data_IF_568954093524
#
_entry.id   IF_568954093524
#
_cell.length_a   1.000
_cell.length_b   1.000
_cell.length_c   1.000
_cell.angle_alpha   90.00
_cell.angle_beta   90.00
_cell.angle_gamma   90.00
#
_symmetry.space_group_name_H-M   'P 1'
#
loop_
_entity.id
_entity.type
_entity.pdbx_description
1 polymer ?
#
# COMPACT_ATOMS: atom_id res chain seq x y z
N UNK A 1 -22.09 11.17 2.14
CA UNK A 1 -22.42 10.80 1.95
C UNK A 1 -21.27 9.34 2.01
N UNK A 2 -21.03 9.01 1.24
CA UNK A 2 -19.99 7.99 1.44
C UNK A 2 -19.11 8.54 0.71
N UNK A 3 -19.05 9.27 -0.16
CA UNK A 3 -18.13 9.35 -1.45
C UNK A 3 -16.88 9.05 -0.71
N UNK A 4 -16.34 9.34 0.07
CA UNK A 4 -14.59 8.93 0.76
C UNK A 4 -14.85 7.40 0.99
N UNK A 5 -15.60 7.20 1.52
CA UNK A 5 -15.44 5.09 1.65
C UNK A 5 -15.57 4.40 0.24
N UNK A 6 -16.59 4.92 -0.19
CA UNK A 6 -16.57 4.20 -1.66
C UNK A 6 -15.53 4.59 -2.76
N UNK A 7 -15.01 5.46 -2.76
CA UNK A 7 -13.37 5.97 -3.08
C UNK A 7 -12.92 4.89 -2.50
N UNK A 8 -12.43 4.82 -1.51
CA UNK A 8 -11.88 3.58 -0.82
C UNK A 8 -11.77 2.25 -1.32
N UNK A 9 -12.96 2.19 -1.19
CA UNK A 9 -13.50 0.55 -1.80
C UNK A 9 -12.77 0.19 -3.12
N UNK A 10 -13.54 1.25 -4.14
CA UNK A 10 -13.06 1.10 -5.39
C UNK A 10 -11.59 1.26 -5.69
N UNK A 11 -10.67 2.06 -4.82
CA UNK A 11 -9.06 2.13 -5.03
C UNK A 11 -8.60 0.55 -4.46
N UNK A 12 -8.97 0.31 -3.63
CA UNK A 12 -8.32 -1.03 -3.45
C UNK A 12 -9.15 -2.44 -4.06
N UNK A 13 -10.36 -2.22 -5.05
CA UNK A 13 -10.81 -3.12 -5.81
C UNK A 13 -9.72 -2.94 -7.20
N UNK A 14 -9.69 -1.58 -7.44
CA UNK A 14 -8.53 -1.35 -8.61
C UNK A 14 -7.16 -2.13 -7.95
N UNK A 15 -6.64 -1.60 -6.90
CA UNK A 15 -5.08 -2.20 -6.95
C UNK A 15 -5.22 -3.82 -6.62
N UNK A 16 -6.08 -4.44 -5.74
CA UNK A 16 -6.12 -5.75 -5.82
C UNK A 16 -6.10 -6.58 -7.41
N UNK A 17 -6.85 -5.81 -8.43
CA UNK A 17 -6.69 -6.37 -9.47
C UNK A 17 -5.63 -5.92 -10.17
N UNK A 18 -5.11 -4.99 -10.18
CA UNK A 18 -3.72 -4.46 -10.94
C UNK A 18 -2.57 -5.44 -9.99
N UNK A 19 -2.65 -6.32 -8.80
CA UNK A 19 -1.64 -6.34 -8.29
C UNK A 19 -1.99 -8.43 -8.65
N UNK A 20 -2.91 -9.13 -8.45
CA UNK A 20 -3.11 -10.40 -9.54
C UNK A 20 -2.88 -10.28 -10.39
N UNK A 21 -2.91 -9.37 -11.37
CA UNK A 21 -2.13 -9.25 -12.97
C UNK A 21 -0.60 -9.29 -13.07
N UNK A 22 -0.34 -8.92 -11.61
CA UNK A 22 1.13 -8.58 -11.15
C UNK A 22 1.95 -10.02 -10.73
N UNK A 23 1.07 -10.93 -10.60
CA UNK A 23 1.17 -12.16 -10.08
C UNK A 23 1.04 -12.12 -8.75
N UNK A 24 0.67 -11.15 -8.14
CA UNK A 24 0.21 -11.14 -6.24
C UNK A 24 -0.68 -12.23 -5.94
N UNK A 25 -0.54 -12.95 -4.98
CA UNK A 25 -1.99 -13.67 -4.32
C UNK A 25 -2.40 -12.68 -3.15
N UNK A 26 -3.91 -12.38 -3.17
CA UNK A 26 -4.42 -11.63 -2.25
C UNK A 26 -5.05 -12.05 -0.99
N UNK A 27 -4.76 -11.98 0.15
CA UNK A 27 -4.70 -12.80 1.50
C UNK A 27 -5.65 -12.47 2.18
N UNK A 28 -5.30 -10.87 2.74
CA UNK A 28 -6.30 -10.28 2.88
C UNK A 28 -6.71 -9.08 2.78
N UNK A 29 -8.10 -8.43 3.19
CA UNK A 29 -8.02 -7.01 2.94
C UNK A 29 -8.29 -6.04 3.83
N UNK A 30 -8.57 -4.83 3.98
CA UNK A 30 -8.61 -4.23 5.28
C UNK A 30 -8.20 -4.97 6.97
N UNK A 31 -7.19 -5.17 7.01
CA UNK A 31 -7.09 -5.63 8.25
C UNK A 31 -6.52 -4.51 8.78
N UNK A 32 -6.93 -4.38 10.28
CA UNK A 32 -7.18 -3.31 11.14
C UNK A 32 -6.86 -3.55 12.50
N UNK A 33 -6.25 -2.75 13.43
CA UNK A 33 -5.55 -3.05 14.92
C UNK A 33 -6.16 -1.82 15.62
N UNK A 34 -5.93 -1.57 16.80
CA UNK A 34 -6.16 0.05 17.31
C UNK A 34 -4.66 0.66 17.07
N UNK A 35 -3.64 0.02 16.37
CA UNK A 35 -2.49 0.78 16.20
C UNK A 35 -2.71 1.04 14.59
N UNK A 36 -3.07 0.96 13.40
CA UNK A 36 -3.30 0.78 12.57
C UNK A 36 -3.63 0.13 11.75
N UNK A 37 -3.62 0.02 10.15
CA UNK A 37 -4.37 -0.59 9.12
C UNK A 37 -3.42 -0.95 8.13
N UNK A 38 -4.13 -1.84 7.45
CA UNK A 38 -3.38 -2.47 6.18
C UNK A 38 -4.45 -2.80 5.05
N UNK A 39 -4.26 -1.79 3.87
CA UNK A 39 -5.36 -2.09 3.06
C UNK A 39 -5.25 -3.45 1.85
N UNK A 40 -4.17 -3.90 1.92
CA UNK A 40 -4.10 -4.96 0.80
C UNK A 40 -2.71 -6.50 1.54
N UNK A 41 -2.80 -7.23 2.06
CA UNK A 41 -1.98 -7.94 2.40
C UNK A 41 -1.72 -9.07 1.33
N UNK A 42 -0.67 -9.29 0.43
CA UNK A 42 -0.70 -10.61 -0.42
C UNK A 42 0.85 -10.68 -0.73
N UNK A 43 0.81 -11.96 -1.39
CA UNK A 43 2.27 -12.95 -1.53
C UNK A 43 2.60 -12.66 -3.02
N UNK A 44 3.85 -12.31 -2.65
CA UNK A 44 4.54 -12.34 -4.04
C UNK A 44 5.79 -13.15 -4.23
N UNK A 45 5.49 -14.31 -4.30
CA UNK A 45 6.28 -15.58 -4.22
C UNK A 45 6.78 -15.59 -2.90
N UNK A 46 7.81 -15.82 -2.28
CA UNK A 46 7.98 -15.91 -0.88
C UNK A 46 8.04 -14.68 -0.15
N UNK A 47 7.54 -13.67 -0.34
CA UNK A 47 7.41 -12.61 0.26
C UNK A 47 6.03 -11.67 0.54
N UNK A 48 5.67 -11.53 1.85
CA UNK A 48 4.58 -11.09 2.37
C UNK A 48 4.34 -9.70 1.59
N UNK A 49 3.75 -9.19 1.46
CA UNK A 49 3.67 -7.56 1.05
C UNK A 49 2.48 -7.04 1.44
N UNK A 50 2.67 -5.66 2.36
CA UNK A 50 1.88 -5.34 3.21
C UNK A 50 1.77 -4.15 2.19
N UNK A 51 0.80 -3.75 1.57
CA UNK A 51 0.31 -3.02 0.55
C UNK A 51 -0.64 -1.56 1.12
N UNK A 52 -0.30 -0.34 1.05
CA UNK A 52 -0.70 0.75 1.28
C UNK A 52 -1.68 1.43 -0.39
N UNK A 53 -2.57 1.71 -0.30
CA UNK A 53 -3.30 1.98 -1.62
C UNK A 53 -3.72 3.72 -1.42
N UNK A 54 -3.63 4.37 -2.05
CA UNK A 54 -3.63 5.79 -2.20
C UNK A 54 -4.23 6.14 -3.33
N UNK A 55 -5.18 6.84 -3.31
CA UNK A 55 -6.61 7.42 -4.24
C UNK A 55 -6.14 8.72 -4.42
N UNK A 56 -5.60 9.41 -5.38
CA UNK A 56 -5.26 10.75 -5.84
C UNK A 56 -6.25 11.38 -6.81
N UNK A 57 -6.62 12.27 -6.96
CA UNK A 57 -7.04 12.99 -8.37
C UNK A 57 -6.23 13.80 -9.02
N UNK A 58 -6.13 13.99 -9.90
CA UNK A 58 -5.39 14.39 -11.41
C UNK A 58 -4.49 15.07 -10.63
N UNK A 59 -4.70 16.09 -10.23
CA UNK A 59 -3.78 16.96 -10.03
C UNK A 59 -2.88 17.19 -8.39
N UNK A 60 -2.37 15.82 -8.19
CA UNK A 60 -1.82 15.55 -6.76
C UNK A 60 -0.34 16.28 -7.23
N UNK A 61 0.39 16.77 -6.35
CA UNK A 61 1.21 17.04 -6.50
C UNK A 61 2.56 16.30 -5.40
N UNK A 62 3.62 15.99 -6.05
CA UNK A 62 4.26 15.37 -5.19
C UNK A 62 4.28 14.07 -5.24
N UNK A 63 3.28 13.27 -6.03
CA UNK A 63 3.19 12.14 -5.91
C UNK A 63 2.63 11.35 -5.17
N UNK A 64 2.43 10.73 -5.57
CA UNK A 64 1.28 9.95 -4.36
C UNK A 64 2.35 9.58 -2.97
N UNK A 65 3.58 9.16 -3.52
CA UNK A 65 4.85 8.53 -2.20
C UNK A 65 5.12 9.60 -1.11
N UNK A 66 4.96 11.00 -1.71
CA UNK A 66 4.71 11.61 -1.08
C UNK A 66 3.83 12.08 0.25
N UNK A 67 2.38 11.04 -0.12
CA UNK A 67 1.39 11.51 0.81
C UNK A 67 1.42 10.27 1.93
N UNK A 68 2.30 8.90 1.76
CA UNK A 68 2.60 8.66 3.15
C UNK A 68 3.91 9.29 3.71
N UNK A 69 3.03 9.51 4.88
CA UNK A 69 3.79 10.28 5.81
C UNK A 69 4.49 8.92 6.81
N UNK A 70 5.64 9.67 7.53
CA UNK A 70 6.33 9.25 8.81
C UNK A 70 5.39 8.72 9.51
N UNK A 71 4.42 9.16 10.15
CA UNK A 71 3.27 8.67 10.98
C UNK A 71 2.37 7.64 10.70
N UNK A 72 2.17 7.24 8.78
CA UNK A 72 1.50 6.74 8.40
C UNK A 72 2.50 5.44 8.30
N UNK A 73 3.33 5.70 8.04
CA UNK A 73 4.43 4.19 7.77
C UNK A 73 4.23 3.65 9.23
N UNK A 74 4.89 4.29 10.18
CA UNK A 74 4.81 3.66 11.06
C UNK A 74 3.53 2.70 11.80
N UNK A 75 2.43 3.33 11.58
CA UNK A 75 0.89 2.60 11.95
C UNK A 75 1.28 1.42 10.72
N UNK A 76 1.71 1.57 9.71
CA UNK A 76 1.31 0.46 8.93
C UNK A 76 2.54 -0.56 9.65
N UNK A 77 3.49 -0.36 9.73
CA UNK A 77 4.42 -1.21 10.11
C UNK A 77 4.02 -1.85 11.62
N UNK A 78 3.20 -0.99 12.57
CA UNK A 78 2.90 -1.58 13.58
C UNK A 78 1.77 -3.03 13.79
N UNK A 79 0.90 -2.38 12.34
CA UNK A 79 -0.05 -3.38 12.21
C UNK A 79 0.13 -4.85 11.40
N UNK A 80 1.45 -4.50 10.26
CA UNK A 80 2.02 -5.76 9.87
C UNK A 80 2.56 -6.42 10.70
N UNK A 81 3.20 -5.72 12.31
CA UNK A 81 4.03 -6.91 13.35
C UNK A 81 2.65 -7.47 13.83
N UNK A 82 2.01 -6.92 13.96
CA UNK A 82 0.05 -7.28 15.07
C UNK A 82 -0.22 -8.68 14.09
N UNK A 83 0.06 -8.58 12.32
CA UNK A 83 -0.18 -9.63 11.07
C UNK A 83 0.38 -10.99 11.50
N UNK A 84 1.57 -10.15 11.47
CA UNK A 84 2.94 -11.70 11.70
C UNK A 84 2.99 -12.16 12.60
N UNK A 85 2.65 -11.78 14.19
CA UNK A 85 2.45 -12.37 15.13
C UNK A 85 0.94 -13.04 15.26
N UNK A 86 -0.09 -12.83 14.94
CA UNK A 86 -0.60 -13.10 14.96
C UNK A 86 -0.87 -14.51 14.07
N UNK A 87 -0.61 -14.38 12.92
CA UNK A 87 0.03 -15.76 12.37
C UNK A 87 0.89 -16.71 12.53
N UNK A 88 1.78 -16.28 13.64
CA UNK A 88 2.96 -16.73 14.02
C UNK A 88 3.84 -17.08 12.95
N UNK A 89 3.93 -15.70 11.78
CA UNK A 89 5.02 -15.84 10.88
C UNK A 89 6.03 -14.80 11.08
N UNK A 90 6.59 -14.53 12.49
CA UNK A 90 7.20 -13.28 12.58
C UNK A 90 8.71 -13.94 11.81
N UNK A 91 9.25 -14.22 11.50
CA UNK A 91 10.40 -14.79 10.37
C UNK A 91 9.81 -14.62 8.98
N UNK A 92 9.25 -14.72 8.78
CA UNK A 92 8.13 -14.36 7.20
C UNK A 92 9.32 -12.99 6.36
N UNK A 93 9.49 -13.00 5.63
CA UNK A 93 10.25 -12.17 4.75
C UNK A 93 9.10 -11.47 4.27
N UNK A 94 9.43 -9.74 4.45
CA UNK A 94 7.95 -9.00 3.92
C UNK A 94 8.26 -7.56 3.31
N UNK A 95 7.86 -6.94 2.92
CA UNK A 95 7.80 -5.84 2.76
C UNK A 95 6.80 -5.11 2.17
N UNK A 96 6.90 -3.71 2.27
CA UNK A 96 6.20 -2.80 2.28
C UNK A 96 5.96 -1.75 0.80
N UNK A 97 5.45 -2.01 0.39
CA UNK A 97 4.04 -1.13 -1.32
C UNK A 97 3.65 -0.21 -0.80
N UNK A 98 3.52 0.42 -1.90
CA UNK A 98 2.62 1.52 -1.95
C UNK A 98 1.78 1.83 -3.14
N UNK A 99 0.53 1.35 -3.58
CA UNK A 99 -0.02 1.50 -4.91
C UNK A 99 -1.03 3.05 -4.44
N UNK A 100 -0.63 3.49 -5.95
CA UNK A 100 -0.58 4.70 -6.03
C UNK A 100 -1.77 4.89 -7.40
N UNK A 101 -3.24 5.39 -7.41
CA UNK A 101 -3.83 5.49 -8.29
C UNK A 101 -4.51 6.87 -8.32
N UNK A 102 -4.41 7.10 -9.69
CA UNK A 102 -4.55 8.25 -9.89
C UNK A 102 -5.72 8.78 -10.99
N UNK A 103 -7.02 9.13 -10.91
CA UNK A 103 -8.07 9.39 -11.33
C UNK A 103 -7.86 10.47 -12.82
N UNK A 104 -7.70 9.74 -13.89
CA UNK A 104 -7.74 11.00 -15.07
C UNK A 104 -8.75 10.81 -16.19
N UNK A 105 -9.95 11.32 -15.85
CA UNK A 105 -10.94 11.51 -16.52
C UNK A 105 -11.72 10.11 -15.88
N UNK A 106 -11.95 9.31 -17.58
CA UNK A 106 -12.38 8.14 -16.96
C UNK A 106 -11.44 7.29 -16.72
N UNK A 107 -10.43 7.61 -16.56
CA UNK A 107 -9.29 6.71 -16.86
C UNK A 107 -8.19 6.62 -15.58
N UNK A 108 -7.84 5.41 -15.39
CA UNK A 108 -6.90 5.63 -13.56
C UNK A 108 -5.55 5.28 -14.18
N UNK A 109 -4.60 5.62 -13.71
CA UNK A 109 -3.06 5.56 -13.34
C UNK A 109 -2.81 4.87 -12.35
N UNK A 110 -2.19 3.46 -12.52
CA UNK A 110 -1.58 2.79 -11.47
C UNK A 110 0.20 3.38 -11.15
N UNK A 111 0.59 3.47 -10.07
CA UNK A 111 1.84 3.06 -9.93
C UNK A 111 1.76 2.40 -8.61
N UNK A 112 2.95 1.42 -8.97
CA UNK A 112 3.07 0.59 -7.87
C UNK A 112 5.16 0.85 -7.35
N UNK A 113 5.13 1.12 -6.03
CA UNK A 113 6.09 2.32 -5.45
C UNK A 113 6.74 0.18 -4.58
N UNK A 114 7.08 -0.66 -5.27
CA UNK A 114 8.05 -1.85 -4.30
C UNK A 114 8.76 -1.54 -3.24
N UNK A 115 8.70 -2.10 -2.20
CA UNK A 115 9.41 -2.12 -0.97
C UNK A 115 9.79 -0.17 -0.95
N UNK A 116 8.68 0.18 -0.81
CA UNK A 116 8.48 1.74 -0.43
C UNK A 116 9.12 2.34 0.60
N UNK A 117 9.37 0.93 1.45
CA UNK A 117 9.61 1.95 3.09
C UNK A 117 9.88 0.38 4.29
N UNK A 118 10.68 0.21 4.56
CA UNK A 118 11.50 -0.74 5.83
C UNK A 118 10.87 -0.79 7.13
N UNK A 119 11.01 -2.00 7.86
CA UNK A 119 10.57 -2.16 9.10
C UNK A 119 10.50 -0.79 10.04
N UNK A 120 11.60 -0.43 9.80
CA UNK A 120 11.53 1.26 10.95
C UNK A 120 10.90 2.21 10.35
N UNK A 121 9.95 2.01 9.28
CA UNK A 121 8.97 3.02 8.42
C UNK A 121 9.79 3.61 7.96
N UNK A 122 11.01 3.68 7.34
CA UNK A 122 11.83 4.72 6.94
C UNK A 122 11.97 4.14 5.07
N UNK A 123 11.74 5.86 4.72
CA UNK A 123 11.73 5.28 3.18
C UNK A 123 12.76 4.91 2.47
N UNK A 124 12.64 4.23 1.53
CA UNK A 124 13.15 3.44 0.93
C UNK A 124 13.44 3.82 -0.51
N UNK A 125 14.58 3.95 -1.43
CA UNK A 125 14.82 3.99 -3.01
C UNK A 125 13.91 5.26 -2.68
N UNK A 126 13.70 5.49 -4.39
CA UNK A 126 13.80 6.95 -4.97
C UNK A 126 12.89 7.75 -5.14
N UNK A 127 11.24 7.10 -4.68
CA UNK A 127 10.24 7.35 -5.14
C UNK A 127 9.95 8.48 -3.52
N UNK A 128 10.89 8.55 -3.09
CA UNK A 128 10.78 9.68 -1.88
C UNK A 128 11.05 11.03 -2.66
N UNK A 129 11.50 10.75 -4.05
CA UNK A 129 11.85 11.94 -4.17
C UNK A 129 11.16 13.05 -5.59
N UNK A 130 10.13 12.29 -5.69
CA UNK A 130 9.38 12.56 -6.48
C UNK A 130 9.04 11.92 -7.45
N UNK A 131 8.71 10.98 -7.18
CA UNK A 131 7.85 10.09 -8.18
C UNK A 131 8.24 9.69 -9.04
N UNK A 132 9.53 9.24 -9.56
CA UNK A 132 9.59 9.01 -10.41
C UNK A 132 9.70 7.87 -10.61
N UNK A 133 8.57 7.56 -10.97
CA UNK A 133 8.36 5.97 -10.12
C UNK A 133 9.08 5.09 -11.16
N UNK A 134 9.70 4.07 -10.94
CA UNK A 134 10.32 3.12 -11.66
C UNK A 134 9.92 2.14 -11.14
#
# INVERSE_FOLDING_TARGET
MNGSAESGRRGERLAAAFLEREGHRIVRKNYRTPRGEIDLVTEDGADLVFVEVRLRSGKGFGGAAGSVTPGKRRKLVLAARAYLAERGETDRPCRFDVISITAEGERHRIEHHRNAFDEGGRATGDWTRGGRGR
#
